data_IF_720113111764
#
_entry.id   IF_720113111764
#
_cell.length_a   1.000
_cell.length_b   1.000
_cell.length_c   1.000
_cell.angle_alpha   90.00
_cell.angle_beta   90.00
_cell.angle_gamma   90.00
#
_symmetry.space_group_name_H-M   'P 1'
#
loop_
_entity.id
_entity.type
_entity.pdbx_description
1 polymer ?
#
# COMPACT_ATOMS: atom_id res chain seq x y z
N UNK A 1 -3.43 35.54 13.42
CA UNK A 1 -2.65 34.13 13.86
C UNK A 1 -3.55 33.31 14.15
N UNK A 2 -3.90 32.59 12.82
CA UNK A 2 -5.09 31.50 13.24
C UNK A 2 -3.87 30.00 13.28
N UNK A 3 -3.88 29.76 14.62
CA UNK A 3 -3.36 28.34 15.09
C UNK A 3 -3.95 27.66 13.83
N UNK A 4 -3.15 26.49 12.98
CA UNK A 4 -3.81 25.66 12.29
C UNK A 4 -4.53 24.44 13.23
N UNK A 5 -5.71 24.63 13.43
CA UNK A 5 -6.09 23.92 14.29
C UNK A 5 -6.33 22.11 13.84
N UNK A 6 -5.18 22.07 13.13
CA UNK A 6 -5.41 20.31 12.54
C UNK A 6 -5.29 19.30 13.27
N UNK A 7 -5.48 18.80 14.10
CA UNK A 7 -5.51 17.56 14.90
C UNK A 7 -4.37 17.02 14.28
N UNK A 8 -3.38 16.92 15.63
CA UNK A 8 -2.27 15.97 14.89
C UNK A 8 -2.63 14.28 14.14
N UNK A 9 -2.16 13.64 13.20
CA UNK A 9 -2.22 12.37 12.88
C UNK A 9 -2.13 11.64 14.10
N UNK A 10 -0.82 11.52 15.06
CA UNK A 10 -0.49 10.67 16.03
C UNK A 10 -1.85 11.03 17.24
N UNK A 11 -2.45 11.82 17.33
CA UNK A 11 -3.34 12.31 18.44
C UNK A 11 -4.36 11.36 17.94
N UNK A 12 -4.85 12.01 16.47
CA UNK A 12 -6.28 10.83 15.80
C UNK A 12 -6.01 9.45 16.27
N UNK A 13 -4.56 8.75 15.52
CA UNK A 13 -4.03 7.41 15.65
C UNK A 13 -4.84 6.98 17.20
N UNK A 14 -4.58 7.64 18.31
CA UNK A 14 -4.76 7.58 19.54
C UNK A 14 -5.83 7.30 19.86
N UNK A 15 -6.54 8.22 19.40
CA UNK A 15 -8.17 8.32 19.67
C UNK A 15 -8.95 7.32 19.03
N UNK A 16 -8.58 6.87 18.21
CA UNK A 16 -9.11 5.52 17.42
C UNK A 16 -8.68 4.10 17.88
N UNK A 17 -7.47 4.64 18.44
CA UNK A 17 -7.55 3.10 19.24
C UNK A 17 -7.58 2.79 20.33
N UNK A 18 -8.00 3.91 21.11
CA UNK A 18 -8.49 3.89 22.24
C UNK A 18 -9.79 3.22 22.11
N UNK A 19 -10.73 4.56 21.14
CA UNK A 19 -11.86 3.57 20.93
C UNK A 19 -12.32 2.37 20.45
N UNK A 20 -11.63 2.23 19.49
CA UNK A 20 -11.64 0.61 19.16
C UNK A 20 -11.24 -0.28 20.21
N UNK A 21 -10.66 -0.44 20.97
CA UNK A 21 -10.26 -1.20 22.43
C UNK A 21 -11.61 -1.53 23.04
N UNK A 22 -12.11 -0.33 23.58
CA UNK A 22 -13.59 -0.44 24.35
C UNK A 22 -14.45 -1.39 23.25
N UNK A 23 -14.80 -0.47 22.26
CA UNK A 23 -15.88 -0.88 21.07
C UNK A 23 -16.32 -2.13 19.95
N UNK A 24 -14.87 -2.57 20.22
CA UNK A 24 -14.27 -3.79 19.20
C UNK A 24 -15.00 -5.12 19.59
N UNK A 25 -15.69 -6.05 18.96
CA UNK A 25 -15.70 -6.22 17.86
C UNK A 25 -17.42 -5.16 17.45
N UNK A 26 -16.98 -4.13 16.16
CA UNK A 26 -18.09 -3.48 15.80
C UNK A 26 -18.13 -2.92 14.50
N UNK A 27 -18.92 -2.02 13.50
CA UNK A 27 -18.54 -1.76 12.72
C UNK A 27 -17.86 -0.21 12.37
N UNK A 28 -17.22 0.19 11.76
CA UNK A 28 -16.75 1.15 11.20
C UNK A 28 -16.74 2.56 11.12
N UNK A 29 -18.14 2.55 11.28
CA UNK A 29 -18.66 3.87 11.04
C UNK A 29 -19.37 3.96 13.04
N UNK A 30 -19.63 3.17 14.12
CA UNK A 30 -19.18 3.08 15.57
C UNK A 30 -17.66 3.54 15.43
N UNK A 31 -16.85 3.34 15.22
CA UNK A 31 -15.99 4.05 16.11
C UNK A 31 -15.26 5.14 15.33
N UNK A 32 -15.45 5.69 14.06
CA UNK A 32 -15.59 6.79 13.78
C UNK A 32 -16.67 8.02 14.37
N UNK A 33 -17.96 7.20 15.14
CA UNK A 33 -18.89 7.99 15.70
C UNK A 33 -18.72 8.25 16.98
N UNK A 34 -17.79 7.97 17.69
CA UNK A 34 -17.57 7.85 18.83
C UNK A 34 -15.87 8.68 18.84
N UNK A 35 -15.19 8.61 18.22
CA UNK A 35 -14.25 9.81 17.62
C UNK A 35 -14.60 11.28 17.16
N UNK A 36 -15.60 11.51 16.61
CA UNK A 36 -16.07 12.31 15.77
C UNK A 36 -16.97 13.07 17.08
N UNK A 37 -17.87 12.57 17.85
CA UNK A 37 -18.68 12.97 19.23
C UNK A 37 -17.63 13.39 20.03
N UNK A 38 -16.58 12.81 20.11
CA UNK A 38 -15.80 13.15 21.54
C UNK A 38 -14.66 14.70 21.03
N UNK A 39 -14.69 14.28 19.60
CA UNK A 39 -14.44 15.70 19.12
C UNK A 39 -14.81 17.17 18.74
N UNK A 40 -16.45 16.93 18.79
CA UNK A 40 -17.68 17.96 17.57
C UNK A 40 -17.22 19.01 18.21
N UNK A 41 -16.86 19.63 19.56
CA UNK A 41 -16.69 20.75 19.52
C UNK A 41 -14.84 21.11 19.62
N UNK A 42 -14.33 20.29 18.89
CA UNK A 42 -12.61 20.88 18.58
C UNK A 42 -12.35 21.01 17.17
N UNK A 43 -13.43 20.09 16.51
CA UNK A 43 -13.12 20.58 14.95
C UNK A 43 -13.96 21.83 14.32
N UNK A 44 -13.36 22.41 13.45
CA UNK A 44 -14.20 23.69 12.49
C UNK A 44 -15.27 23.27 12.07
N UNK A 45 -14.76 21.85 11.67
CA UNK A 45 -16.03 21.50 10.23
C UNK A 45 -16.32 19.78 10.57
N UNK A 46 -17.38 19.38 10.76
CA UNK A 46 -17.23 17.71 11.80
C UNK A 46 -17.58 17.21 10.47
N UNK A 47 -17.90 17.59 8.71
CA UNK A 47 -17.56 16.53 7.79
C UNK A 47 -15.97 16.11 7.67
N UNK A 48 -15.26 16.98 7.50
CA UNK A 48 -14.48 16.59 7.11
C UNK A 48 -13.46 16.46 8.24
N UNK A 49 -13.87 16.40 9.55
CA UNK A 49 -12.91 15.43 10.49
C UNK A 49 -13.67 14.41 10.48
N UNK A 50 -14.94 13.69 9.65
CA UNK A 50 -15.47 12.46 9.63
C UNK A 50 -14.33 11.78 8.91
N UNK A 51 -14.24 12.85 7.24
CA UNK A 51 -13.57 12.18 6.07
C UNK A 51 -12.34 11.80 6.91
N UNK A 52 -11.63 12.56 7.79
CA UNK A 52 -10.21 12.26 8.22
C UNK A 52 -10.55 11.13 9.59
N UNK A 53 -11.29 11.05 9.95
CA UNK A 53 -10.95 10.07 11.24
C UNK A 53 -11.12 8.43 10.18
N UNK A 54 -11.76 8.29 9.24
CA UNK A 54 -12.64 7.29 8.28
C UNK A 54 -11.15 6.97 7.43
N UNK A 55 -10.31 7.85 7.03
CA UNK A 55 -8.71 7.42 6.19
C UNK A 55 -8.03 7.43 6.97
N UNK A 56 -8.11 8.06 8.87
CA UNK A 56 -7.33 7.47 9.50
C UNK A 56 -7.35 6.05 10.16
N UNK A 57 -8.96 5.62 9.90
CA UNK A 57 -8.99 4.16 10.50
C UNK A 57 -8.88 3.40 9.82
N UNK A 58 -9.05 3.30 8.39
CA UNK A 58 -8.09 2.38 6.86
C UNK A 58 -6.90 2.87 7.00
N UNK A 59 -6.12 3.77 7.61
CA UNK A 59 -4.55 3.49 7.88
C UNK A 59 -4.26 2.94 8.71
N UNK A 60 -4.95 2.46 10.45
CA UNK A 60 -4.41 1.56 11.23
C UNK A 60 -5.00 0.22 10.91
N UNK A 61 -6.38 0.04 9.81
CA UNK A 61 -6.60 -1.25 9.03
C UNK A 61 -5.12 -1.56 8.49
N UNK A 62 -4.72 -0.93 7.78
CA UNK A 62 -3.58 -1.05 7.05
C UNK A 62 -2.35 -1.33 7.49
N UNK A 63 -2.38 -0.88 8.52
CA UNK A 63 -0.85 -0.84 9.25
C UNK A 63 -1.13 -2.08 10.39
N UNK A 64 -2.27 -2.42 10.43
CA UNK A 64 -2.55 -3.81 11.30
C UNK A 64 -3.36 -3.86 12.58
N UNK A 65 -3.46 -2.52 13.50
CA UNK A 65 -3.57 -2.09 14.61
C UNK A 65 -5.30 -2.39 14.66
N UNK A 66 -5.52 -2.46 13.44
CA UNK A 66 -7.38 -2.75 13.21
C UNK A 66 -7.40 -4.10 12.62
N UNK A 67 -8.59 -5.23 12.46
CA UNK A 67 -8.78 -6.37 11.69
C UNK A 67 -10.12 -6.18 10.57
N UNK A 68 -10.28 -6.16 9.69
CA UNK A 68 -11.46 -6.44 8.86
C UNK A 68 -11.82 -7.72 8.29
N UNK A 69 -12.63 -8.10 8.95
CA UNK A 69 -13.40 -9.14 8.34
C UNK A 69 -14.50 -8.72 7.95
N UNK A 70 -15.01 -9.16 6.47
CA UNK A 70 -16.08 -9.10 5.54
C UNK A 70 -17.05 -10.79 6.30
N UNK A 71 -18.26 -10.56 5.73
CA UNK A 71 -19.33 -11.78 6.25
C UNK A 71 -18.57 -12.57 7.47
N UNK A 72 -18.94 -11.63 8.74
CA UNK A 72 -18.55 -12.56 9.92
C UNK A 72 -20.68 -12.59 10.12
N UNK A 73 -20.40 -14.16 10.80
CA UNK A 73 -21.55 -14.85 10.56
C UNK A 73 -21.98 -14.42 12.10
N UNK A 74 -22.31 -13.42 12.42
CA UNK A 74 -22.75 -12.92 13.63
C UNK A 74 -23.92 -14.03 13.97
N UNK A 75 -24.64 -13.36 15.19
CA UNK A 75 -26.18 -14.45 15.48
C UNK A 75 -27.38 -13.90 14.93
N UNK A 76 -26.82 -12.90 14.27
CA UNK A 76 -27.82 -12.03 12.97
C UNK A 76 -27.49 -12.66 12.08
N UNK A 77 -27.87 -13.53 11.25
CA UNK A 77 -28.22 -13.51 9.77
C UNK A 77 -28.28 -12.53 9.33
N UNK A 78 -29.04 -11.72 9.17
CA UNK A 78 -29.28 -10.32 8.18
C UNK A 78 -28.21 -9.48 8.81
N UNK A 79 -27.29 -9.09 9.38
CA UNK A 79 -25.92 -8.88 9.58
C UNK A 79 -24.69 -8.86 8.60
N UNK A 80 -25.40 -8.16 7.71
CA UNK A 80 -24.34 -8.55 5.92
C UNK A 80 -23.41 -7.04 6.72
N UNK A 81 -22.75 -7.20 7.32
CA UNK A 81 -21.91 -5.85 7.25
C UNK A 81 -20.26 -5.87 7.57
N UNK A 82 -19.18 -5.45 7.00
CA UNK A 82 -17.99 -5.48 6.57
C UNK A 82 -17.47 -4.73 8.60
N UNK A 83 -16.69 -5.75 9.79
CA UNK A 83 -16.87 -5.32 10.66
C UNK A 83 -14.90 -5.12 11.59
N UNK A 84 -14.52 -4.27 12.43
CA UNK A 84 -13.34 -4.28 12.69
C UNK A 84 -13.26 -4.72 13.90
N UNK A 85 -11.83 -5.23 14.57
CA UNK A 85 -11.92 -6.36 15.49
C UNK A 85 -10.04 -5.06 16.02
N UNK A 86 -10.42 -5.01 17.22
CA UNK A 86 -8.95 -5.08 17.38
C UNK A 86 -7.73 -5.77 17.26
N UNK A 87 -6.58 -5.70 16.72
CA UNK A 87 -5.70 -7.19 16.60
C UNK A 87 -5.05 -6.63 17.85
N UNK A 88 -4.37 -8.67 18.04
CA UNK A 88 -3.52 -8.49 19.15
C UNK A 88 -2.19 -7.40 19.08
N UNK A 89 -1.97 -7.45 19.99
CA UNK A 89 -1.03 -6.78 20.37
C UNK A 89 0.62 -7.89 19.88
N UNK A 90 1.32 -6.98 18.67
CA UNK A 90 2.16 -7.84 18.11
C UNK A 90 3.49 -6.96 17.83
N UNK A 91 4.09 -7.14 16.81
CA UNK A 91 5.46 -6.51 16.17
C UNK A 91 6.21 -6.87 14.88
N UNK A 92 6.89 -5.89 14.29
CA UNK A 92 6.89 -6.21 12.49
C UNK A 92 8.85 -5.65 13.31
N UNK A 93 9.42 -6.54 12.70
CA UNK A 93 11.20 -5.91 12.88
C UNK A 93 11.19 -5.69 11.32
N UNK A 94 11.61 -4.15 11.03
CA UNK A 94 11.82 -3.76 10.09
C UNK A 94 13.51 -4.45 9.18
N UNK A 95 13.61 -4.11 7.76
CA UNK A 95 15.18 -4.86 7.80
C UNK A 95 16.08 -3.31 8.05
N UNK A 96 15.67 -1.98 8.42
CA UNK A 96 16.76 -1.16 9.17
C UNK A 96 16.87 -1.04 10.24
N UNK A 97 16.30 -1.86 11.02
CA UNK A 97 16.01 -2.66 12.62
C UNK A 97 15.38 -1.73 13.28
N UNK A 98 14.46 -0.71 12.54
CA UNK A 98 13.64 -0.44 13.35
C UNK A 98 12.24 -1.09 13.32
N UNK A 99 11.26 -1.45 14.66
CA UNK A 99 10.39 -1.89 14.97
C UNK A 99 9.31 -1.24 15.02
N UNK A 100 8.46 -2.01 14.25
CA UNK A 100 6.93 -1.61 14.07
C UNK A 100 5.87 -2.33 15.39
N UNK A 101 5.23 -0.93 15.93
CA UNK A 101 3.92 -1.67 16.67
C UNK A 101 2.98 -2.16 16.77
N UNK A 102 2.16 -3.30 16.50
CA UNK A 102 1.48 -3.05 15.98
C UNK A 102 -0.17 -3.85 17.21
N UNK A 103 -1.15 -3.85 16.69
CA UNK A 103 -2.68 -3.90 17.57
C UNK A 103 -2.80 -3.17 18.68
N UNK A 104 -3.67 -3.63 19.43
CA UNK A 104 -4.75 -2.79 20.44
C UNK A 104 -4.75 -3.13 21.80
N UNK A 105 -4.16 -3.28 22.97
CA UNK A 105 -4.58 -3.81 24.07
C UNK A 105 -5.79 -3.42 25.06
N UNK A 106 -6.76 -4.26 25.44
CA UNK A 106 -7.79 -3.23 25.40
C UNK A 106 -7.68 -2.32 26.54
N UNK A 107 -6.95 -2.27 27.65
CA UNK A 107 -6.50 -1.41 28.57
C UNK A 107 -5.90 -0.74 28.65
N UNK A 108 -4.82 -0.63 27.47
CA UNK A 108 -3.85 0.26 26.96
C UNK A 108 -3.40 0.23 25.62
N UNK A 109 -2.89 1.19 24.63
CA UNK A 109 -3.00 1.08 23.44
C UNK A 109 -1.44 -0.21 23.30
N UNK A 110 -0.16 -0.38 23.94
CA UNK A 110 0.44 -1.24 23.88
C UNK A 110 0.91 -1.69 25.43
N UNK A 111 1.01 -2.48 25.82
CA UNK A 111 1.61 -3.49 27.34
C UNK A 111 2.89 -3.64 27.60
N UNK A 112 3.64 -2.27 27.13
CA UNK A 112 4.86 -2.00 27.32
C UNK A 112 5.43 -1.34 29.09
N UNK A 113 6.75 -1.80 29.35
CA UNK A 113 7.55 -1.47 30.20
C UNK A 113 7.80 -0.24 29.93
N UNK A 114 7.79 0.75 31.55
CA UNK A 114 8.22 2.30 30.96
C UNK A 114 9.20 2.61 30.23
N UNK A 115 10.29 1.22 30.61
CA UNK A 115 11.62 2.02 29.55
C UNK A 115 11.60 1.82 27.75
N UNK A 116 10.59 0.75 27.47
CA UNK A 116 10.27 0.45 26.06
C UNK A 116 9.54 1.62 25.66
N UNK A 117 8.34 2.24 26.79
CA UNK A 117 7.44 2.93 25.91
C UNK A 117 7.96 4.26 26.03
N UNK A 118 8.61 4.52 26.76
CA UNK A 118 9.12 6.27 26.44
C UNK A 118 10.48 6.16 25.11
N UNK A 119 10.95 5.11 24.81
CA UNK A 119 11.13 5.08 23.13
C UNK A 119 10.95 5.28 22.22
N UNK A 120 9.66 4.99 22.26
CA UNK A 120 8.27 5.07 21.21
C UNK A 120 8.02 6.18 20.47
N UNK A 121 8.39 6.01 19.04
CA UNK A 121 8.20 7.15 18.29
C UNK A 121 6.81 6.68 17.78
N UNK A 122 6.13 8.19 18.09
CA UNK A 122 4.49 8.42 16.80
C UNK A 122 5.22 8.99 15.86
N UNK A 123 4.65 8.34 14.83
CA UNK A 123 5.32 8.77 13.30
C UNK A 123 3.93 8.52 12.60
N UNK A 124 2.88 9.92 12.53
CA UNK A 124 1.77 9.70 12.24
C UNK A 124 0.87 8.84 12.41
N UNK A 125 0.23 8.19 11.95
CA UNK A 125 -0.60 6.84 12.40
C UNK A 125 0.55 5.75 12.97
N UNK A 126 1.58 5.54 12.73
CA UNK A 126 2.98 4.53 13.02
C UNK A 126 2.98 4.81 14.79
N UNK A 127 3.68 3.81 15.22
CA UNK A 127 4.51 3.36 16.28
C UNK A 127 5.35 2.64 15.99
N UNK A 128 6.36 3.40 16.40
CA UNK A 128 7.91 2.86 16.04
C UNK A 128 8.85 2.73 17.13
N UNK A 129 9.74 1.44 17.47
CA UNK A 129 10.82 1.47 18.44
C UNK A 129 12.07 2.08 17.07
N UNK A 130 12.61 2.45 17.28
CA UNK A 130 14.34 2.92 16.74
C UNK A 130 15.01 1.93 16.94
N UNK A 131 15.83 1.76 16.51
CA UNK A 131 16.96 0.68 15.90
C UNK A 131 18.16 1.16 17.35
N UNK A 132 18.06 0.24 18.36
CA UNK A 132 18.97 0.65 19.13
C UNK A 132 20.21 -0.63 19.74
N UNK A 133 20.22 -1.27 18.12
CA UNK A 133 21.24 -2.22 18.88
C UNK A 133 21.49 -3.29 19.47
N UNK A 134 20.52 -3.15 20.36
CA UNK A 134 19.58 -4.13 21.08
C UNK A 134 18.81 -5.26 20.99
N UNK A 135 18.80 -6.41 21.24
CA UNK A 135 17.46 -6.97 20.42
C UNK A 135 16.01 -6.93 21.56
N UNK A 136 15.68 -5.67 20.84
CA UNK A 136 14.37 -5.23 20.99
C UNK A 136 13.29 -6.41 20.31
N UNK A 137 13.32 -7.17 19.32
CA UNK A 137 12.34 -8.27 18.95
C UNK A 137 12.42 -9.23 20.21
N UNK A 138 13.64 -9.95 20.87
CA UNK A 138 13.34 -10.87 21.69
C UNK A 138 12.78 -10.17 22.94
N UNK A 139 13.18 -9.38 23.22
CA UNK A 139 12.50 -8.18 24.57
C UNK A 139 10.82 -8.40 24.28
N UNK A 140 10.37 -7.78 22.87
CA UNK A 140 8.77 -7.93 22.63
C UNK A 140 8.18 -9.42 22.61
N UNK A 141 9.19 -10.05 22.25
CA UNK A 141 8.46 -11.78 22.50
C UNK A 141 8.45 -12.10 24.06
N UNK A 142 9.23 -11.81 24.72
CA UNK A 142 9.19 -12.17 26.13
C UNK A 142 8.21 -11.42 26.48
N UNK A 143 8.18 -10.22 26.48
CA UNK A 143 6.55 -9.72 26.51
C UNK A 143 5.28 -10.47 26.42
N UNK A 144 5.29 -11.16 25.63
CA UNK A 144 4.10 -11.85 24.37
C UNK A 144 3.55 -11.07 23.43
N UNK A 145 3.95 -10.42 23.20
CA UNK A 145 3.45 -9.79 21.61
C UNK A 145 4.05 -10.71 20.58
N UNK A 146 3.25 -11.31 19.78
CA UNK A 146 3.23 -11.69 18.26
C UNK A 146 4.31 -11.08 17.29
N UNK A 147 5.25 -11.64 16.86
CA UNK A 147 5.99 -11.49 16.18
C UNK A 147 5.17 -11.53 14.84
N UNK A 148 5.79 -10.58 13.79
CA UNK A 148 5.30 -11.28 12.47
C UNK A 148 6.42 -11.02 11.35
N UNK A 149 6.75 -11.54 10.16
CA UNK A 149 7.63 -11.10 9.29
C UNK A 149 7.04 -9.93 8.10
N UNK A 150 8.19 -9.17 7.80
CA UNK A 150 7.93 -8.16 7.15
C UNK A 150 6.82 -8.11 5.97
N UNK A 151 7.56 -9.58 5.10
CA UNK A 151 6.58 -10.04 4.10
C UNK A 151 5.12 -10.38 4.45
N UNK A 152 4.63 -10.63 5.81
CA UNK A 152 3.71 -11.28 6.20
C UNK A 152 2.79 -9.93 6.22
N UNK A 153 3.70 -9.02 6.86
CA UNK A 153 2.71 -7.71 7.50
C UNK A 153 2.29 -6.91 5.81
N UNK A 154 3.34 -6.88 4.97
CA UNK A 154 3.32 -6.12 3.83
C UNK A 154 2.08 -6.93 3.06
N UNK A 155 1.43 -8.03 3.22
CA UNK A 155 0.81 -8.77 2.15
C UNK A 155 1.07 -8.75 1.25
N UNK A 156 2.61 -8.63 0.70
CA UNK A 156 3.20 -8.99 -0.25
C UNK A 156 3.16 -10.03 -0.95
N UNK A 157 3.77 -9.98 -2.37
CA UNK A 157 4.02 -11.15 -3.19
C UNK A 157 5.19 -12.25 -2.41
N UNK A 158 4.63 -13.41 -2.54
CA UNK A 158 6.01 -14.26 -2.28
C UNK A 158 7.37 -13.52 -3.12
N UNK A 159 8.24 -13.48 -2.84
CA UNK A 159 9.74 -13.52 -3.69
C UNK A 159 9.75 -14.24 -5.29
N UNK A 160 9.70 -13.75 -6.38
CA UNK A 160 9.27 -14.61 -7.68
C UNK A 160 10.69 -13.32 -8.49
N UNK A 161 11.21 -14.25 -9.70
CA UNK A 161 11.72 -13.37 -10.71
C UNK A 161 10.58 -12.91 -11.49
N UNK A 162 10.78 -11.29 -12.68
CA UNK A 162 10.24 -11.40 -12.91
C UNK A 162 9.60 -12.56 -14.31
N UNK A 163 10.36 -13.72 -14.72
CA UNK A 163 10.00 -14.24 -15.86
C UNK A 163 9.24 -15.48 -15.05
N UNK A 164 9.42 -15.70 -14.16
CA UNK A 164 8.78 -16.98 -13.47
C UNK A 164 7.06 -16.25 -13.35
N UNK A 165 7.02 -15.10 -13.02
CA UNK A 165 5.49 -14.37 -12.52
C UNK A 165 4.83 -14.00 -13.88
N UNK A 166 5.69 -13.65 -15.22
CA UNK A 166 5.12 -14.00 -16.75
C UNK A 166 4.55 -15.05 -17.12
N UNK A 167 5.78 -16.13 -17.26
CA UNK A 167 5.61 -17.25 -17.38
C UNK A 167 4.11 -17.76 -16.75
N UNK A 168 3.84 -18.10 -15.31
CA UNK A 168 2.65 -18.28 -14.58
C UNK A 168 1.37 -17.28 -15.14
N UNK A 169 1.95 -16.28 -15.53
CA UNK A 169 0.68 -15.67 -16.39
C UNK A 169 -0.23 -15.71 -17.58
N UNK A 170 1.10 -16.53 -18.30
CA UNK A 170 1.12 -16.63 -19.65
C UNK A 170 0.41 -18.13 -19.73
N UNK A 171 1.02 -18.96 -18.72
CA UNK A 171 -0.20 -20.61 -18.46
C UNK A 171 -1.80 -20.16 -18.55
N UNK A 172 -1.97 -19.51 -17.65
CA UNK A 172 -3.03 -18.95 -16.77
C UNK A 172 -4.12 -18.50 -18.18
N UNK A 173 -3.36 -17.69 -18.87
CA UNK A 173 -4.20 -16.63 -19.84
C UNK A 173 -4.13 -18.02 -20.76
N UNK A 174 -3.46 -19.28 -21.16
CA UNK A 174 -3.42 -19.83 -22.17
C UNK A 174 -4.74 -20.89 -22.11
N UNK A 175 -4.78 -21.44 -20.66
CA UNK A 175 -6.10 -21.52 -20.37
C UNK A 175 -7.74 -20.95 -20.32
N UNK A 176 -7.23 -19.78 -20.29
CA UNK A 176 -9.00 -19.06 -20.48
C UNK A 176 -9.43 -19.46 -21.81
N UNK A 177 -10.88 -19.21 -21.55
CA UNK A 177 -11.72 -19.06 -22.78
C UNK A 177 -10.90 -18.16 -24.13
N UNK A 178 -11.27 -18.03 -25.31
CA UNK A 178 -11.30 -17.02 -25.77
C UNK A 178 -12.09 -15.76 -25.67
N UNK A 179 -11.57 -14.63 -25.53
CA UNK A 179 -12.00 -13.44 -24.88
C UNK A 179 -13.64 -12.84 -25.62
N UNK A 180 -13.61 -13.29 -27.14
CA UNK A 180 -14.23 -12.86 -28.04
C UNK A 180 -13.94 -10.64 -28.56
N UNK A 181 -14.55 -10.35 -29.26
CA UNK A 181 -14.73 -9.20 -28.99
C UNK A 181 -14.26 -8.20 -27.91
N UNK A 182 -13.20 -7.53 -27.71
CA UNK A 182 -13.45 -6.36 -26.60
C UNK A 182 -13.43 -5.18 -27.30
N UNK A 183 -14.63 -4.70 -27.67
CA UNK A 183 -14.48 -3.20 -28.00
C UNK A 183 -13.93 -1.47 -26.84
N UNK A 184 -12.98 -0.98 -27.03
CA UNK A 184 -12.57 0.05 -26.05
C UNK A 184 -11.66 -0.39 -25.25
N UNK A 185 -11.30 -1.86 -25.70
CA UNK A 185 -10.13 -2.09 -24.66
C UNK A 185 -8.96 -1.32 -25.11
N UNK A 186 -8.36 -0.76 -23.68
CA UNK A 186 -6.99 -0.05 -23.69
C UNK A 186 -6.29 -1.35 -22.91
N UNK A 187 -4.49 -0.73 -23.44
CA UNK A 187 -3.83 -1.70 -22.63
C UNK A 187 -2.58 -0.52 -22.42
N UNK A 188 -1.55 -0.99 -21.55
CA UNK A 188 -0.22 -0.33 -21.58
C UNK A 188 0.75 -0.39 -23.14
N UNK A 189 1.10 0.43 -23.49
CA UNK A 189 1.94 0.34 -24.47
C UNK A 189 3.47 -0.26 -23.96
N UNK A 190 4.22 -0.84 -24.56
CA UNK A 190 5.62 -1.36 -24.11
C UNK A 190 7.10 -0.25 -24.76
N UNK A 191 6.32 0.31 -25.77
CA UNK A 191 7.10 1.29 -26.60
C UNK A 191 7.21 1.88 -26.26
N UNK A 192 6.40 2.76 -25.15
CA UNK A 192 6.56 3.97 -24.47
C UNK A 192 7.06 4.20 -23.23
N UNK A 193 7.49 5.30 -22.99
CA UNK A 193 8.72 6.19 -22.24
C UNK A 193 8.06 5.39 -20.65
N UNK A 194 8.37 4.36 -20.11
CA UNK A 194 8.34 4.22 -18.28
C UNK A 194 7.85 4.99 -17.26
N UNK A 195 8.85 6.64 -18.10
CA UNK A 195 8.13 8.06 -16.73
C UNK A 195 7.12 8.50 -17.11
N UNK A 196 6.39 8.27 -18.38
CA UNK A 196 5.36 8.94 -18.00
C UNK A 196 3.58 7.90 -18.46
N UNK A 197 3.73 7.42 -17.30
CA UNK A 197 2.92 6.63 -16.93
C UNK A 197 1.24 6.59 -17.64
N UNK A 198 0.56 7.78 -18.00
CA UNK A 198 -0.29 8.19 -18.45
C UNK A 198 -0.74 8.01 -20.34
N UNK A 199 0.97 8.28 -20.50
CA UNK A 199 1.01 8.48 -21.57
C UNK A 199 1.13 6.56 -22.23
N UNK A 200 0.79 6.13 -21.60
CA UNK A 200 1.52 4.73 -22.08
C UNK A 200 -0.04 3.75 -22.14
N UNK A 201 -0.75 4.39 -21.80
CA UNK A 201 -2.61 3.97 -22.42
C UNK A 201 -3.05 4.17 -23.45
N UNK A 202 -3.14 2.90 -24.46
CA UNK A 202 -4.32 3.42 -25.51
C UNK A 202 -4.60 2.27 -26.23
N UNK A 203 -5.16 2.41 -27.03
CA UNK A 203 -6.14 1.40 -27.77
C UNK A 203 -5.18 0.41 -28.87
N UNK A 204 -5.52 -0.76 -28.70
CA UNK A 204 -4.36 -1.96 -29.86
C UNK A 204 -4.53 -1.08 -31.55
N UNK A 205 -3.39 -1.55 -32.29
CA UNK A 205 -3.07 -0.97 -33.45
C UNK A 205 -2.53 -2.65 -34.00
N UNK A 206 -1.46 -3.30 -34.11
CA UNK A 206 -0.65 -4.27 -34.41
C UNK A 206 0.06 -4.61 -33.01
N UNK A 207 -0.05 -4.27 -32.25
CA UNK A 207 0.40 -5.26 -31.81
C UNK A 207 0.61 -6.80 -31.54
N UNK A 208 2.06 -7.70 -31.01
CA UNK A 208 1.36 -8.99 -30.40
C UNK A 208 1.82 -9.36 -29.50
N UNK A 209 1.62 -10.18 -28.52
CA UNK A 209 1.73 -10.88 -27.60
C UNK A 209 1.20 -10.29 -26.48
N UNK A 210 1.63 -10.64 -24.67
CA UNK A 210 0.69 -9.95 -23.63
C UNK A 210 1.15 -9.41 -23.31
N UNK A 211 -0.20 -8.49 -22.39
CA UNK A 211 -0.07 -7.02 -22.30
C UNK A 211 -0.72 -6.95 -21.01
N UNK A 212 -1.22 -5.76 -19.43
CA UNK A 212 -1.99 -5.37 -19.16
C UNK A 212 -3.16 -4.87 -19.54
N UNK A 213 -4.54 -4.67 -19.36
CA UNK A 213 -5.27 -3.78 -20.46
C UNK A 213 -6.55 -3.52 -19.91
N UNK A 214 -7.49 -3.06 -20.06
CA UNK A 214 -8.65 -2.90 -19.02
C UNK A 214 -9.91 -2.55 -20.59
N UNK A 215 -11.03 -3.30 -19.82
CA UNK A 215 -12.04 -3.70 -20.98
C UNK A 215 -13.24 -2.99 -20.06
N UNK A 216 -13.79 -2.24 -20.97
CA UNK A 216 -15.62 -1.88 -20.21
C UNK A 216 -16.13 -2.88 -19.42
N UNK A 217 -16.85 -2.09 -18.68
CA UNK A 217 -17.95 -3.40 -17.62
C UNK A 217 -19.39 -2.35 -17.77
N UNK A 218 -20.24 -2.76 -17.83
CA UNK A 218 -21.36 -3.17 -17.36
C UNK A 218 -21.96 -2.16 -16.08
N UNK A 219 -22.27 -1.27 -16.05
CA UNK A 219 -22.77 -0.22 -15.07
C UNK A 219 -21.60 0.04 -14.06
N UNK A 220 -19.65 0.29 -14.35
CA UNK A 220 -19.43 0.52 -13.54
C UNK A 220 -18.20 1.89 -14.11
N UNK A 221 -18.06 3.03 -13.25
CA UNK A 221 -16.98 4.03 -14.08
C UNK A 221 -15.98 3.78 -14.02
N UNK A 222 -15.22 2.66 -13.72
CA UNK A 222 -14.02 2.25 -14.17
C UNK A 222 -13.56 0.78 -14.90
N UNK A 223 -12.85 0.90 -16.08
CA UNK A 223 -12.97 -0.40 -16.46
C UNK A 223 -11.93 -1.35 -15.84
N UNK A 224 -12.33 -2.63 -16.24
CA UNK A 224 -12.30 -4.26 -15.61
C UNK A 224 -10.58 -4.36 -16.16
N UNK A 225 -9.93 -4.40 -14.65
CA UNK A 225 -8.45 -4.85 -15.13
C UNK A 225 -8.39 -5.77 -16.08
N UNK A 226 -7.15 -6.72 -16.72
CA UNK A 226 -6.64 -7.78 -17.16
C UNK A 226 -5.42 -8.16 -17.65
N UNK A 227 -5.39 -9.16 -18.02
CA UNK A 227 -3.98 -9.50 -18.67
C UNK A 227 -4.65 -9.91 -19.99
N UNK A 228 -4.14 -9.27 -20.98
CA UNK A 228 -4.86 -9.48 -22.53
C UNK A 228 -3.80 -10.00 -23.56
N UNK A 229 -4.36 -10.94 -24.46
CA UNK A 229 -2.93 -11.78 -25.49
C UNK A 229 -3.64 -10.65 -26.64
N UNK A 230 -2.75 -10.51 -27.39
CA UNK A 230 -2.88 -9.54 -28.74
C UNK A 230 -2.22 -10.69 -30.01
N UNK A 231 -3.24 -10.84 -30.96
CA UNK A 231 -2.17 -11.26 -32.13
C UNK A 231 -2.82 -9.78 -33.22
N UNK A 232 -1.73 -9.48 -33.70
CA UNK A 232 -1.64 -8.42 -34.71
C UNK A 232 -2.77 -7.35 -34.45
N UNK A 233 -3.03 -6.72 -32.94
CA UNK A 233 -3.65 -5.85 -32.54
C UNK A 233 -5.13 -6.65 -32.41
N UNK A 234 -5.45 -7.68 -32.98
CA UNK A 234 -6.42 -8.57 -31.79
C UNK A 234 -6.86 -9.01 -30.90
N UNK A 235 -7.35 -9.04 -30.04
CA UNK A 235 -7.72 -9.82 -28.60
C UNK A 235 -8.00 -10.82 -28.80
N UNK A 236 -7.07 -12.17 -28.52
CA UNK A 236 -7.41 -13.65 -28.62
C UNK A 236 -7.81 -13.93 -26.80
N UNK A 237 -7.22 -13.20 -26.27
CA UNK A 237 -7.60 -13.93 -25.09
C UNK A 237 -7.40 -12.88 -23.71
N UNK A 238 -8.25 -13.26 -22.59
CA UNK A 238 -8.09 -12.17 -21.26
C UNK A 238 -8.90 -13.06 -20.32
N UNK A 239 -7.79 -12.06 -19.49
CA UNK A 239 -8.12 -12.78 -18.30
C UNK A 239 -8.03 -11.55 -16.81
N UNK A 240 -9.43 -11.68 -16.59
CA UNK A 240 -10.06 -10.71 -15.12
C UNK A 240 -9.07 -10.48 -14.49
N UNK A 241 -8.77 -9.38 -13.73
CA UNK A 241 -7.82 -9.24 -12.61
C UNK A 241 -9.21 -8.83 -11.33
N UNK A 242 -8.81 -9.13 -10.25
CA UNK A 242 -7.59 -10.40 -9.40
C UNK A 242 -8.19 -11.32 -9.71
N UNK A 243 -7.30 -12.71 -10.47
CA UNK A 243 -7.02 -13.80 -10.78
C UNK A 243 -7.74 -14.66 -9.44
N UNK A 244 -7.05 -14.94 -7.96
CA UNK A 244 -7.27 -15.53 -6.79
C UNK A 244 -6.42 -14.71 -5.93
N UNK A 245 -5.63 -13.60 -5.90
CA UNK A 245 -5.23 -12.58 -4.89
C UNK A 245 -6.03 -11.73 -4.28
N UNK A 246 -5.58 -11.83 -2.71
CA UNK A 246 -6.48 -10.73 -2.25
C UNK A 246 -6.08 -9.23 -2.58
N UNK A 247 -5.45 -8.83 -3.40
CA UNK A 247 -5.24 -7.60 -3.63
C UNK A 247 -6.19 -6.95 -4.73
N UNK A 248 -6.45 -5.86 -4.88
CA UNK A 248 -7.07 -4.77 -6.01
C UNK A 248 -6.93 -5.25 -6.93
N UNK A 249 -7.75 -5.48 -8.61
CA UNK A 249 -7.51 -5.74 -9.96
C UNK A 249 -6.23 -4.74 -10.04
N UNK A 250 -6.30 -3.59 -9.72
CA UNK A 250 -5.01 -2.11 -9.78
C UNK A 250 -3.82 -2.95 -9.55
N UNK A 251 -3.80 -3.32 -8.18
CA UNK A 251 -2.49 -3.62 -7.58
C UNK A 251 -1.78 -5.12 -8.26
N UNK A 252 -2.42 -6.07 -8.21
CA UNK A 252 -2.23 -7.59 -9.17
C UNK A 252 -1.37 -6.44 -11.05
N UNK A 253 -2.35 -5.84 -11.20
CA UNK A 253 -1.94 -5.12 -12.71
C UNK A 253 -0.54 -4.71 -12.56
N UNK A 254 -0.83 -3.63 -11.64
CA UNK A 254 0.63 -3.02 -11.77
C UNK A 254 1.92 -3.90 -11.38
N UNK A 255 1.37 -4.98 -10.51
CA UNK A 255 2.56 -6.12 -9.92
C UNK A 255 2.89 -6.39 -11.62
N UNK A 256 2.01 -6.91 -12.14
CA UNK A 256 2.23 -7.81 -13.58
C UNK A 256 2.86 -6.89 -14.02
N UNK A 257 2.65 -5.64 -14.73
CA UNK A 257 3.27 -4.26 -15.34
C UNK A 257 4.49 -4.70 -15.11
N UNK A 258 4.88 -4.34 -13.95
CA UNK A 258 6.45 -4.15 -13.52
C UNK A 258 6.79 -5.29 -14.40
N UNK A 259 6.89 -6.95 -13.77
CA UNK A 259 7.24 -7.76 -14.55
C UNK A 259 7.74 -7.72 -15.36
N UNK A 260 6.65 -7.45 -16.16
CA UNK A 260 6.48 -7.32 -18.21
C UNK A 260 7.90 -6.46 -18.58
N UNK A 261 7.47 -5.09 -18.16
CA UNK A 261 8.26 -4.15 -17.83
C UNK A 261 10.41 -4.69 -17.89
N UNK A 262 10.22 -5.40 -16.91
CA UNK A 262 11.69 -5.78 -16.82
C UNK A 262 11.81 -7.15 -17.19
N UNK A 263 11.20 -7.96 -17.86
CA UNK A 263 10.95 -8.95 -18.72
C UNK A 263 11.77 -8.57 -19.74
N UNK A 264 10.96 -7.07 -20.79
CA UNK A 264 11.69 -6.63 -21.75
C UNK A 264 12.83 -5.84 -22.21
N UNK A 265 13.49 -5.80 -20.55
CA UNK A 265 14.71 -5.06 -20.45
C UNK A 265 14.04 -3.58 -20.57
N UNK A 266 13.12 -3.23 -20.09
CA UNK A 266 12.91 -1.67 -20.08
C UNK A 266 11.86 -1.39 -18.66
N UNK A 267 12.33 -1.82 -17.21
CA UNK A 267 12.05 -1.72 -16.25
C UNK A 267 11.38 -0.31 -15.92
N UNK A 268 10.66 -0.26 -14.58
CA UNK A 268 10.11 0.75 -14.58
C UNK A 268 11.18 1.55 -13.32
N UNK A 269 10.93 3.01 -13.76
CA UNK A 269 11.77 3.89 -13.12
C UNK A 269 11.73 4.34 -11.93
N UNK A 270 12.30 5.00 -10.95
CA UNK A 270 11.75 5.95 -9.82
C UNK A 270 13.42 6.80 -9.35
N UNK A 271 13.26 7.84 -9.04
CA UNK A 271 14.06 8.66 -8.67
C UNK A 271 14.94 9.35 -7.25
N UNK A 272 15.67 9.02 -7.23
CA UNK A 272 16.38 9.38 -5.58
C UNK A 272 17.10 10.40 -5.32
N UNK A 273 16.27 11.55 -4.55
CA UNK A 273 16.45 13.40 -4.90
C UNK A 273 17.13 13.41 -3.47
N UNK A 274 18.16 13.51 -2.95
CA UNK A 274 19.01 14.12 -1.61
C UNK A 274 18.15 15.07 -0.73
N UNK A 275 18.07 14.80 0.45
CA UNK A 275 17.58 16.26 1.57
C UNK A 275 18.84 16.09 2.55
N UNK A 276 18.24 16.95 3.29
CA UNK A 276 19.17 17.32 4.43
C UNK A 276 19.14 16.10 5.52
N UNK A 277 17.59 15.52 6.05
CA UNK A 277 17.89 14.39 6.61
C UNK A 277 17.20 13.30 5.89
N UNK A 278 16.91 13.22 4.86
CA UNK A 278 16.85 12.22 3.73
C UNK A 278 17.19 12.32 2.69
N UNK A 279 16.01 11.02 1.95
CA UNK A 279 15.70 11.49 -0.07
C UNK A 279 14.36 11.70 -0.20
N UNK A 280 14.13 12.31 -1.00
CA UNK A 280 12.55 12.01 -1.92
C UNK A 280 13.06 10.65 -2.88
N UNK A 281 12.06 9.93 -2.57
CA UNK A 281 12.00 8.97 -3.86
C UNK A 281 10.59 9.14 -4.43
N UNK A 282 10.85 9.47 -5.85
CA UNK A 282 10.04 9.93 -6.74
C UNK A 282 9.49 8.54 -7.81
N UNK A 283 8.17 8.59 -7.74
CA UNK A 283 7.91 7.38 -8.76
C UNK A 283 7.31 7.72 -10.08
N UNK A 284 7.45 7.72 -11.14
CA UNK A 284 6.85 7.79 -12.25
C UNK A 284 5.85 6.70 -13.07
N UNK A 285 5.49 5.66 -12.34
CA UNK A 285 4.72 4.33 -12.77
C UNK A 285 4.17 4.48 -11.10
N UNK A 286 2.90 3.72 -11.43
CA UNK A 286 2.39 3.23 -9.99
C UNK A 286 2.72 2.21 -9.34
N UNK A 287 2.24 2.34 -7.93
CA UNK A 287 2.91 0.83 -7.32
C UNK A 287 2.16 0.37 -6.75
N UNK A 288 1.77 -1.07 -6.26
CA UNK A 288 1.13 -1.97 -6.07
C UNK A 288 1.14 -1.39 -4.16
N UNK A 289 -0.33 -1.20 -3.71
CA UNK A 289 -0.52 -0.98 -2.75
C UNK A 289 0.06 -1.21 -1.57
N UNK A 290 0.46 -2.52 -1.26
CA UNK A 290 1.61 -2.71 -0.46
C UNK A 290 2.64 -2.69 -0.48
N UNK A 291 3.32 -2.27 -1.21
CA UNK A 291 4.61 -1.76 -1.53
C UNK A 291 4.62 -0.17 -0.97
N UNK A 292 3.53 0.75 -1.71
CA UNK A 292 3.19 2.33 -1.22
C UNK A 292 3.06 1.80 0.59
N UNK A 293 2.57 1.05 1.02
CA UNK A 293 2.33 1.10 3.13
C UNK A 293 3.61 1.14 3.43
N UNK A 294 4.50 0.53 2.87
CA UNK A 294 5.58 0.23 3.71
C UNK A 294 6.45 1.37 3.68
N UNK A 295 6.35 2.30 2.25
CA UNK A 295 7.25 3.47 2.68
C UNK A 295 6.63 4.75 3.51
N UNK A 296 4.75 4.64 3.47
CA UNK A 296 4.12 5.11 4.31
C UNK A 296 4.54 5.47 5.84
N UNK A 297 4.81 3.83 6.58
CA UNK A 297 5.20 3.71 8.14
C UNK A 297 6.10 4.95 8.13
N UNK A 298 7.67 4.61 7.29
CA UNK A 298 8.47 4.97 7.62
C UNK A 298 8.95 6.76 6.94
N UNK A 299 8.17 6.98 5.83
CA UNK A 299 8.24 7.98 5.23
C UNK A 299 7.08 8.72 4.77
N UNK A 300 6.93 10.12 4.22
CA UNK A 300 5.63 11.13 4.24
C UNK A 300 5.48 11.60 2.85
N UNK A 301 4.31 10.99 2.56
CA UNK A 301 4.18 11.68 1.04
C UNK A 301 4.52 13.67 0.70
N UNK A 302 5.28 13.69 -0.23
CA UNK A 302 5.80 14.94 -0.88
C UNK A 302 5.56 15.88 -1.49
N UNK A 303 5.95 16.62 -1.78
CA UNK A 303 5.02 17.50 -3.14
C UNK A 303 5.97 16.48 -4.29
N UNK A 304 5.16 16.48 -5.56
CA UNK A 304 5.38 16.09 -6.54
C UNK A 304 6.42 16.54 -7.37
N UNK A 305 7.55 15.97 -8.19
CA UNK A 305 8.80 17.27 -8.38
C UNK A 305 8.58 16.19 -10.40
N UNK A 306 7.70 16.77 -11.00
CA UNK A 306 7.70 16.26 -12.45
C UNK A 306 7.65 14.53 -12.24
N UNK A 307 6.95 14.16 -11.53
CA UNK A 307 6.30 12.53 -11.04
C UNK A 307 4.98 11.91 -10.91
N UNK A 308 4.89 11.13 -10.88
CA UNK A 308 3.23 10.84 -10.41
C UNK A 308 3.11 10.75 -8.83
N UNK A 309 3.71 10.28 -8.06
CA UNK A 309 3.95 10.62 -6.43
C UNK A 309 5.97 10.42 -6.01
N UNK A 310 5.51 11.19 -5.12
CA UNK A 310 6.40 11.46 -4.07
C UNK A 310 7.00 11.25 -2.62
N UNK A 311 7.74 10.12 -2.04
CA UNK A 311 7.49 9.60 -0.46
C UNK A 311 9.05 10.56 -0.51
N UNK A 312 9.09 11.22 1.05
CA UNK A 312 10.51 11.77 1.86
C UNK A 312 10.53 10.41 2.51
N UNK A 313 11.50 9.79 2.20
CA UNK A 313 12.13 8.65 3.44
C UNK A 313 13.58 9.57 4.21
N UNK A 314 13.16 8.62 5.26
CA UNK A 314 14.16 9.48 6.44
C UNK A 314 15.42 8.79 6.42
N UNK A 315 16.85 9.43 6.66
CA UNK A 315 18.41 8.48 5.95
C UNK A 315 19.02 7.05 6.34
N UNK A 316 18.42 6.87 7.92
CA UNK A 316 18.24 5.55 8.20
C UNK A 316 17.97 4.36 7.24
N UNK A 317 16.63 4.76 6.72
CA UNK A 317 15.40 3.84 6.01
C UNK A 317 16.09 3.64 4.32
N UNK A 318 16.69 4.39 3.54
CA UNK A 318 16.64 4.64 2.35
C UNK A 318 17.25 3.09 1.80
N UNK A 319 18.38 2.83 2.42
CA UNK A 319 18.72 1.30 1.85
C UNK A 319 17.73 0.34 1.78
N UNK A 320 17.27 0.20 3.35
CA UNK A 320 16.43 -0.84 3.42
C UNK A 320 15.18 -0.47 2.10
N UNK A 321 14.84 0.69 1.97
CA UNK A 321 13.52 1.20 1.11
C UNK A 321 14.05 0.69 -0.70
N UNK A 322 15.20 1.04 -0.79
CA UNK A 322 15.82 0.61 -1.73
C UNK A 322 16.34 -0.45 -2.78
N UNK A 323 16.69 -1.50 -1.03
CA UNK A 323 17.08 -2.62 -2.01
C UNK A 323 15.27 -3.22 -1.72
N UNK A 324 14.53 -3.18 -1.32
CA UNK A 324 13.01 -3.60 -1.24
C UNK A 324 12.61 -3.04 -3.02
N UNK A 325 12.50 -1.93 -3.05
CA UNK A 325 11.89 -1.62 -4.54
C UNK A 325 12.55 -2.55 -5.91
N UNK A 326 13.87 -2.57 -5.49
CA UNK A 326 14.74 -3.41 -6.58
C UNK A 326 14.68 -4.45 -6.78
N UNK A 327 14.55 -5.22 -5.14
CA UNK A 327 13.88 -6.60 -5.32
C UNK A 327 12.70 -7.24 -5.49
N UNK A 328 11.85 -6.59 -4.72
CA UNK A 328 10.55 -7.29 -4.87
C UNK A 328 9.39 -6.36 -5.88
N UNK A 329 10.50 -5.33 -6.47
CA UNK A 329 9.52 -4.42 -7.81
C UNK A 329 10.19 -4.53 -8.88
N UNK A 330 11.75 -4.89 -8.89
CA UNK A 330 12.36 -4.52 -10.14
C UNK A 330 12.12 -3.47 -10.79
N UNK A 331 12.39 -2.16 -9.74
CA UNK A 331 12.45 -0.89 -10.10
C UNK A 331 14.12 -0.46 -10.34
N UNK A 332 14.20 0.16 -11.04
CA UNK A 332 15.86 0.82 -11.68
C UNK A 332 15.58 2.48 -10.91
N UNK A 333 16.64 2.61 -10.40
CA UNK A 333 17.26 3.73 -10.22
C UNK A 333 17.27 4.60 -11.41
N UNK A 334 16.50 5.64 -11.55
CA UNK A 334 17.00 6.62 -12.62
C UNK A 334 17.83 7.73 -11.52
N UNK A 335 19.09 7.89 -12.12
CA UNK A 335 20.32 8.95 -11.74
C UNK A 335 19.51 9.85 -12.93
N UNK A 336 18.98 11.00 -12.81
CA UNK A 336 18.65 12.81 -13.55
C UNK A 336 20.50 12.58 -13.68
N UNK A 337 20.98 12.66 -15.00
CA UNK A 337 22.35 13.56 -15.01
C UNK A 337 21.67 14.96 -14.98
N UNK A 338 22.52 15.48 -13.60
CA UNK A 338 22.49 16.47 -12.87
C UNK A 338 22.63 17.63 -14.40
N UNK A 339 21.66 18.40 -14.53
CA UNK A 339 21.94 19.28 -15.28
C UNK A 339 22.34 20.69 -14.07
N UNK A 340 23.82 20.40 -14.21
CA UNK A 340 24.97 21.30 -13.58
C UNK A 340 25.25 21.58 -14.78
N UNK A 341 25.34 23.54 -15.22
CA UNK A 341 26.08 24.41 -16.08
C UNK A 341 25.07 23.71 -17.27
N UNK A 342 24.60 25.20 -17.21
CA UNK A 342 23.59 26.08 -18.36
C UNK A 342 23.44 27.81 -18.10
#
# INVERSE_FOLDING_TARGET
>A
MIMDNNLDDALLAALIRRAAGFLCPCSRATVAAAVVESLEFLADTPETLRERVDAATETLIAFGDLLELNQVTIDDPQAKGTWIFAAPPGFVKLRSGTVLLLGISRDESTPLPSELSDQVIYHRFARLLPATGKDQATALAALGLTAHTEEAWTRGPQPATPQTLVEKLARRLLSSPSSGELPELTFIRPDTDTTYYRGRWGAPRNETGVFIGRRPQDFGREGMWGVVQLANGLPTKFLDLPTRSRWRGCDEAWYVQLALDATRRTPQKYRVRPTQDGSYFDFFSPIPSWAERRLAIVGELAPRAKCLFSYRVPQQELKAQEEYLQKNLWLVRHDDKSETEG
#
